data_IF_485974410321
#
_entry.id   IF_485974410321
#
_cell.length_a   1.000
_cell.length_b   1.000
_cell.length_c   1.000
_cell.angle_alpha   90.00
_cell.angle_beta   90.00
_cell.angle_gamma   90.00
#
_symmetry.space_group_name_H-M   'P 1'
#
loop_
_entity.id
_entity.type
_entity.pdbx_description
1 polymer ?
#
# COMPACT_ATOMS: atom_id res chain seq x y z
N UNK A 1 2.08 12.62 2.20
CA UNK A 1 1.00 13.36 1.87
C UNK A 1 -0.63 12.54 1.79
N UNK A 2 -1.52 13.15 1.50
CA UNK A 2 -2.68 12.76 1.99
C UNK A 2 -3.29 11.93 0.77
N UNK A 3 -3.79 10.87 1.34
CA UNK A 3 -4.06 10.00 -0.03
C UNK A 3 -5.16 10.54 -1.36
N UNK A 4 -5.63 11.57 -0.88
CA UNK A 4 -6.38 12.49 -1.59
C UNK A 4 -5.74 13.22 -3.13
N UNK A 5 -4.57 12.91 -2.75
CA UNK A 5 -3.51 13.66 -4.03
C UNK A 5 -2.60 12.67 -4.22
N UNK A 6 -3.01 11.35 -4.37
CA UNK A 6 -2.49 10.49 -4.99
C UNK A 6 -2.66 10.26 -6.28
N UNK A 7 -1.70 10.20 -7.19
CA UNK A 7 -2.22 9.51 -8.46
C UNK A 7 -2.08 8.09 -8.90
N UNK A 8 -3.16 7.41 -8.39
CA UNK A 8 -3.40 6.04 -8.07
C UNK A 8 -3.13 5.64 -9.69
N UNK A 9 -2.65 4.39 -10.29
CA UNK A 9 -3.19 4.05 -11.51
C UNK A 9 -4.13 3.72 -11.65
N UNK A 10 -4.83 3.70 -13.04
CA UNK A 10 -6.40 3.01 -13.27
C UNK A 10 -6.44 1.22 -12.73
N UNK A 11 -5.31 0.71 -13.74
CA UNK A 11 -5.24 -0.75 -12.77
C UNK A 11 -4.33 -0.91 -11.77
N UNK A 12 -4.00 -1.23 -11.31
CA UNK A 12 -3.28 -1.48 -9.90
C UNK A 12 -3.36 -3.31 -9.38
N UNK A 13 -2.21 -3.35 -8.80
CA UNK A 13 -1.95 -4.69 -8.16
C UNK A 13 -1.85 -4.94 -6.71
N UNK A 14 -2.05 -5.83 -5.83
CA UNK A 14 -2.38 -5.57 -4.71
C UNK A 14 -1.59 -7.13 -4.16
N UNK A 15 -0.76 -7.13 -3.11
CA UNK A 15 -0.70 -8.38 -2.54
C UNK A 15 -1.38 -9.03 -1.30
N UNK A 16 -1.61 -9.77 -1.44
CA UNK A 16 -2.94 -10.59 -0.61
C UNK A 16 -1.85 -11.89 0.42
N UNK A 17 -2.18 -12.11 1.81
CA UNK A 17 -1.49 -13.47 2.42
C UNK A 17 -2.85 -15.16 1.60
N UNK A 18 -2.42 -15.84 1.90
CA UNK A 18 -3.33 -17.19 2.37
C UNK A 18 -4.51 -16.98 2.77
N UNK A 19 -4.94 -16.53 3.86
CA UNK A 19 -6.30 -15.76 4.09
C UNK A 19 -7.22 -14.96 3.44
N UNK A 20 -6.21 -14.00 2.14
CA UNK A 20 -6.91 -12.80 1.51
C UNK A 20 -6.44 -11.89 2.25
N UNK A 21 -5.98 -11.53 3.22
CA UNK A 21 -5.63 -10.33 3.93
C UNK A 21 -4.91 -9.80 3.43
N UNK A 22 -4.93 -8.35 3.12
CA UNK A 22 -3.98 -7.03 2.24
C UNK A 22 -2.41 -7.39 3.26
N UNK A 23 -1.65 -7.28 2.43
CA UNK A 23 0.23 -7.48 3.03
C UNK A 23 0.56 -6.45 2.97
N UNK A 24 0.18 -5.41 4.16
CA UNK A 24 1.65 -4.23 4.42
C UNK A 24 2.46 -4.72 5.52
N UNK A 25 3.42 -3.64 5.52
CA UNK A 25 4.85 -3.93 6.43
C UNK A 25 4.46 -2.28 6.81
N UNK A 26 6.06 -2.22 8.40
CA UNK A 26 6.36 -1.19 8.55
C UNK A 26 6.76 -0.24 7.44
N UNK A 27 6.74 0.91 7.87
CA UNK A 27 7.49 2.08 6.71
C UNK A 27 8.64 1.69 6.48
N UNK A 28 9.31 1.42 7.16
CA UNK A 28 11.10 1.21 7.69
C UNK A 28 11.61 0.10 6.59
N UNK A 29 10.68 -0.84 6.30
CA UNK A 29 10.61 -2.35 5.34
C UNK A 29 10.84 -2.02 4.01
N UNK A 30 10.54 -0.91 3.27
CA UNK A 30 10.74 0.00 2.12
C UNK A 30 11.87 0.81 2.48
N UNK A 31 12.64 0.48 0.98
CA UNK A 31 14.01 1.03 1.07
C UNK A 31 14.14 2.22 0.23
N UNK A 32 14.83 3.05 0.32
CA UNK A 32 14.39 3.96 -0.70
C UNK A 32 13.82 5.08 -0.43
N UNK A 33 13.15 5.90 0.25
CA UNK A 33 12.12 6.47 0.84
C UNK A 33 12.67 7.68 1.69
N UNK A 34 14.21 7.75 1.50
CA UNK A 34 14.69 8.48 2.47
C UNK A 34 14.93 8.49 3.63
N UNK A 35 14.80 9.66 4.52
CA UNK A 35 14.71 10.04 6.00
C UNK A 35 13.17 9.61 6.29
N UNK A 36 13.15 8.29 7.08
CA UNK A 36 11.44 8.30 7.58
C UNK A 36 11.46 8.85 8.97
N UNK A 37 10.43 9.80 9.55
CA UNK A 37 10.83 10.00 10.62
C UNK A 37 10.45 9.17 11.98
N UNK A 38 11.00 9.05 12.75
CA UNK A 38 11.21 8.26 14.18
C UNK A 38 9.41 7.43 14.80
N UNK A 39 8.80 8.61 14.73
CA UNK A 39 7.28 8.19 14.47
C UNK A 39 6.55 7.69 13.75
N UNK A 40 7.21 7.63 11.99
CA UNK A 40 6.21 7.29 11.47
C UNK A 40 7.01 5.57 11.27
N UNK A 41 7.98 5.38 11.57
CA UNK A 41 8.66 4.22 11.47
C UNK A 41 8.22 2.52 11.51
N UNK A 42 7.11 2.64 12.16
CA UNK A 42 6.49 1.36 12.59
C UNK A 42 4.83 1.50 11.60
N UNK A 43 4.49 2.77 11.01
CA UNK A 43 3.09 2.68 10.14
C UNK A 43 2.99 1.26 9.48
N UNK A 44 2.02 1.14 9.33
CA UNK A 44 1.33 -0.39 8.78
C UNK A 44 1.20 0.09 6.93
N UNK A 45 1.85 0.36 6.03
CA UNK A 45 2.06 0.65 4.60
C UNK A 45 1.59 -0.29 4.01
N UNK A 46 0.70 0.14 3.44
CA UNK A 46 0.07 -0.94 1.97
C UNK A 46 0.92 -0.63 0.27
N UNK A 47 1.70 -1.92 0.05
CA UNK A 47 2.10 -1.07 -1.32
C UNK A 47 1.22 -1.61 -2.14
N UNK A 48 1.01 -0.15 -3.55
CA UNK A 48 0.18 -0.32 -4.36
C UNK A 48 1.18 -0.81 -5.63
N UNK A 49 1.34 -1.53 -6.84
CA UNK A 49 2.45 -1.61 -7.74
C UNK A 49 1.62 -1.53 -9.14
N UNK A 50 1.97 -0.72 -9.88
CA UNK A 50 1.61 -0.17 -11.41
C UNK A 50 2.23 -1.63 -12.19
N UNK A 51 2.34 -2.43 -12.15
CA UNK A 51 3.01 -3.62 -12.14
C UNK A 51 3.13 -4.97 -11.39
N UNK A 52 2.36 -5.81 -12.24
CA UNK A 52 2.36 -7.45 -11.99
C UNK A 52 3.79 -7.85 -11.40
N UNK A 53 4.46 -7.42 -12.44
CA UNK A 53 6.17 -8.55 -12.23
C UNK A 53 6.51 -7.92 -10.75
N UNK A 54 5.93 -6.77 -10.70
CA UNK A 54 6.97 -6.13 -9.37
C UNK A 54 6.34 -6.57 -8.35
N UNK A 55 4.66 -6.45 -8.27
CA UNK A 55 3.59 -7.18 -7.33
C UNK A 55 4.74 -8.34 -6.87
N UNK A 56 4.69 -8.95 -7.51
CA UNK A 56 4.63 -10.91 -8.13
C UNK A 56 6.26 -11.03 -6.72
N UNK A 57 7.08 -9.58 -7.78
CA UNK A 57 9.16 -9.71 -6.75
C UNK A 57 8.50 -9.86 -5.45
N UNK A 58 7.47 -8.43 -5.08
CA UNK A 58 7.25 -8.33 -3.45
C UNK A 58 6.93 -9.24 -2.80
N UNK A 59 5.82 -10.47 -3.39
CA UNK A 59 5.40 -11.32 -2.47
C UNK A 59 6.27 -12.62 -2.47
N UNK A 60 5.78 -13.57 -1.47
CA UNK A 60 6.36 -14.72 -0.88
C UNK A 60 5.31 -15.67 -1.68
N UNK A 61 6.22 -17.15 -1.17
CA UNK A 61 5.38 -18.57 -1.75
C UNK A 61 3.92 -18.19 -1.78
N UNK A 62 3.58 -17.33 -0.48
CA UNK A 62 2.58 -17.72 0.84
C UNK A 62 1.99 -16.71 -0.25
N UNK A 63 1.77 -15.86 -0.32
CA UNK A 63 1.21 -14.73 -0.91
C UNK A 63 0.54 -15.17 -2.78
N UNK A 64 -0.60 -14.24 -2.90
CA UNK A 64 -0.74 -13.87 -3.95
C UNK A 64 -0.64 -12.63 -4.72
N UNK A 65 -0.65 -11.81 -5.88
CA UNK A 65 -1.05 -10.79 -7.02
C UNK A 65 -2.00 -10.85 -6.91
N UNK A 66 -3.37 -9.97 -6.55
CA UNK A 66 -4.75 -9.57 -6.84
C UNK A 66 -4.52 -8.57 -8.00
N UNK A 67 -5.13 -8.12 -9.09
CA UNK A 67 -5.58 -7.28 -10.01
C UNK A 67 -6.97 -6.14 -9.68
N UNK A 68 -6.14 -5.06 -9.35
CA UNK A 68 -7.48 -4.37 -8.99
C UNK A 68 -7.57 -3.15 -10.36
N UNK A 69 -9.02 -3.27 -10.85
CA UNK A 69 -9.45 -3.07 -12.11
C UNK A 69 -9.52 -1.52 -12.26
N UNK A 70 -9.76 -0.33 -10.80
CA UNK A 70 -9.53 0.75 -11.07
C UNK A 70 -8.87 0.98 -9.46
N UNK A 71 -8.04 1.64 -9.54
CA UNK A 71 -7.48 1.82 -8.41
C UNK A 71 -7.88 2.65 -7.81
N UNK A 72 -8.60 3.97 -8.08
CA UNK A 72 -9.80 4.95 -7.28
C UNK A 72 -10.84 4.30 -6.37
N UNK A 73 -10.43 2.78 -6.27
CA UNK A 73 -11.00 1.80 -5.45
C UNK A 73 -10.93 2.47 -4.01
N UNK A 74 -9.30 2.60 -4.36
CA UNK A 74 -8.39 2.52 -3.02
C UNK A 74 -8.54 3.45 -2.04
N UNK A 75 -9.30 4.77 -2.01
CA UNK A 75 -9.99 6.47 -1.71
C UNK A 75 -11.13 5.89 -1.18
N UNK A 76 -11.31 4.77 -1.99
CA UNK A 76 -12.94 4.64 -1.32
C UNK A 76 -13.62 3.95 -0.22
N UNK A 77 -12.25 2.98 -0.37
CA UNK A 77 -11.86 1.92 0.99
C UNK A 77 -11.06 2.06 2.46
N UNK A 78 -11.00 3.49 2.54
CA UNK A 78 -9.94 3.74 3.15
C UNK A 78 -10.21 3.96 4.66
N UNK A 79 -11.41 3.23 4.85
CA UNK A 79 -11.45 3.47 6.63
C UNK A 79 -11.78 2.04 6.66
N UNK A 80 -11.79 1.09 5.85
CA UNK A 80 -11.35 0.05 5.79
C UNK A 80 -10.08 -0.44 5.90
N UNK A 81 -9.18 0.07 5.37
CA UNK A 81 -7.88 -0.05 5.43
C UNK A 81 -7.69 0.61 6.85
N UNK A 82 -7.76 1.33 7.15
CA UNK A 82 -8.08 2.11 8.80
C UNK A 82 -7.74 1.14 9.43
N UNK A 83 -9.92 0.26 9.52
CA UNK A 83 -10.33 -0.66 10.21
C UNK A 83 -9.53 -2.12 10.36
N UNK A 84 -8.18 -2.12 9.43
CA UNK A 84 -7.15 -3.52 9.31
C UNK A 84 -5.64 -2.88 9.85
N UNK A 85 -5.86 -1.56 10.45
CA UNK A 85 -4.71 -0.99 11.19
C UNK A 85 -3.82 -0.63 9.80
N UNK A 86 -4.48 -0.17 8.34
CA UNK A 86 -3.38 0.20 7.53
C UNK A 86 -3.42 1.89 7.34
N UNK A 87 -2.26 2.23 7.52
CA UNK A 87 -2.40 3.95 7.85
C UNK A 87 -1.77 4.38 6.66
N UNK A 88 -1.28 4.34 5.76
CA UNK A 88 -0.34 4.66 4.65
C UNK A 88 -0.67 3.68 3.37
N UNK A 89 -0.24 4.12 2.36
CA UNK A 89 -0.31 3.85 1.13
C UNK A 89 0.99 4.18 0.65
N UNK A 90 1.50 3.20 0.04
CA UNK A 90 3.00 3.14 -1.06
C UNK A 90 2.71 3.06 -2.43
N UNK A 91 2.97 4.12 -3.11
CA UNK A 91 2.62 4.24 -4.38
C UNK A 91 3.38 5.05 -5.75
N UNK A 92 3.72 4.25 -6.19
CA UNK A 92 5.36 5.17 -7.19
C UNK A 92 6.63 5.80 -6.67
N UNK A 93 6.97 5.06 -5.60
CA UNK A 93 7.75 6.13 -4.39
C UNK A 93 7.31 6.46 -3.56
N UNK A 94 5.84 7.16 -3.64
CA UNK A 94 5.59 8.44 -2.50
C UNK A 94 4.61 7.56 -1.63
N UNK A 95 4.85 8.18 -0.25
CA UNK A 95 4.10 7.47 0.57
C UNK A 95 2.92 8.46 0.96
N UNK A 96 1.51 7.85 0.70
CA UNK A 96 0.23 8.47 1.20
C UNK A 96 -0.18 8.00 2.50
N UNK A 97 -0.71 9.18 3.07
CA UNK A 97 -1.82 9.07 4.53
C UNK A 97 -3.36 8.97 4.53
N UNK A 98 -3.39 7.53 4.94
CA UNK A 98 -5.23 7.71 4.81
C UNK A 98 -5.98 8.30 5.99
N UNK A 99 -4.99 9.13 6.78
CA UNK A 99 -5.80 10.24 7.41
C UNK A 99 -6.00 11.27 7.12
N UNK A 100 -7.35 11.75 7.23
CA UNK A 100 -7.65 13.42 6.91
C UNK A 100 -6.91 13.96 7.99
N UNK A 101 -6.02 14.99 7.66
CA UNK A 101 -4.98 16.17 8.21
C UNK A 101 -6.40 16.98 8.16
#
# INVERSE_FOLDING_TARGET
>A
MPLSQALIPKTCYLVVDRAAELVARPLKDFGDLGIIPQEEVQERTLPVFDNHRVARRFSNRTQRVIKVPDGKMLQKVGDHLKAKGITRLLIDGQVYSLSLN
#
